data_IF_922777534914
#
_entry.id   IF_922777534914
#
_cell.length_a   1.000
_cell.length_b   1.000
_cell.length_c   1.000
_cell.angle_alpha   90.00
_cell.angle_beta   90.00
_cell.angle_gamma   90.00
#
_symmetry.space_group_name_H-M   'P 1'
#
loop_
_entity.id
_entity.type
_entity.pdbx_description
1 polymer ?
#
# COMPACT_ATOMS: atom_id res chain seq x y z
N UNK A 1 -13.42 13.92 31.59
CA UNK A 1 -13.34 15.00 30.07
C UNK A 1 -13.85 14.06 29.13
N UNK A 2 -15.20 13.84 28.43
CA UNK A 2 -15.53 13.41 27.21
C UNK A 2 -15.24 14.00 26.11
N UNK A 3 -13.78 13.82 25.58
CA UNK A 3 -13.54 14.62 23.99
C UNK A 3 -14.09 14.05 22.81
N UNK A 4 -14.82 15.06 22.27
CA UNK A 4 -15.43 14.60 21.06
C UNK A 4 -15.06 13.59 20.08
N UNK A 5 -15.35 12.25 20.51
CA UNK A 5 -14.81 11.53 19.44
C UNK A 5 -15.88 12.25 17.95
N UNK A 6 -15.42 12.36 17.30
CA UNK A 6 -15.62 13.27 15.55
C UNK A 6 -16.54 11.93 15.29
N UNK A 7 -17.89 12.11 15.03
CA UNK A 7 -18.95 10.68 14.66
C UNK A 7 -18.29 10.84 13.02
N UNK A 8 -17.81 9.70 12.64
CA UNK A 8 -17.84 9.16 10.92
C UNK A 8 -19.25 9.63 10.60
N UNK A 9 -19.42 10.67 9.89
CA UNK A 9 -20.91 10.86 9.31
C UNK A 9 -21.15 9.87 8.62
N UNK A 10 -22.37 8.98 8.70
CA UNK A 10 -22.55 7.90 8.06
C UNK A 10 -23.37 8.09 6.44
N UNK A 11 -22.67 8.75 5.62
CA UNK A 11 -22.65 9.02 4.02
C UNK A 11 -22.33 9.95 3.30
N UNK A 12 -22.18 11.48 4.05
CA UNK A 12 -22.29 12.10 3.03
C UNK A 12 -21.50 13.46 2.84
N UNK A 13 -20.86 13.71 3.92
CA UNK A 13 -19.75 14.64 4.18
C UNK A 13 -18.20 15.06 4.11
N UNK A 14 -17.62 13.39 4.12
CA UNK A 14 -16.35 13.18 4.58
C UNK A 14 -15.36 13.34 3.90
N UNK A 15 -14.94 14.40 3.74
CA UNK A 15 -13.66 14.85 2.45
C UNK A 15 -12.64 13.99 2.37
N UNK A 16 -11.89 13.63 1.56
CA UNK A 16 -10.22 13.00 2.11
C UNK A 16 -9.42 13.65 2.99
N UNK A 17 -9.39 14.55 3.56
CA UNK A 17 -8.83 15.26 4.52
C UNK A 17 -9.68 15.11 5.64
N UNK A 18 -10.69 15.11 5.56
CA UNK A 18 -10.94 14.47 6.88
C UNK A 18 -11.26 13.34 7.68
N UNK A 19 -11.36 12.18 6.35
CA UNK A 19 -10.84 10.85 6.86
C UNK A 19 -9.38 10.56 7.15
N UNK A 20 -8.27 11.42 6.48
CA UNK A 20 -6.86 11.32 6.65
C UNK A 20 -7.01 11.35 8.34
N UNK A 21 -7.18 12.62 8.73
CA UNK A 21 -7.42 13.82 10.02
C UNK A 21 -7.99 12.62 11.31
N UNK A 22 -8.90 12.19 10.90
CA UNK A 22 -9.72 11.00 11.52
C UNK A 22 -9.01 9.74 11.52
N UNK A 23 -8.49 8.94 10.83
CA UNK A 23 -7.53 8.10 10.71
C UNK A 23 -6.05 8.26 11.14
N UNK A 24 -6.05 9.01 11.23
CA UNK A 24 -4.11 9.67 11.73
C UNK A 24 -4.12 10.01 13.32
N UNK A 25 -5.64 10.61 13.66
CA UNK A 25 -6.05 10.68 15.41
C UNK A 25 -6.62 9.36 16.29
N UNK A 26 -7.46 8.07 15.47
CA UNK A 26 -7.39 6.96 15.36
C UNK A 26 -6.13 5.96 15.95
N UNK A 27 -5.31 6.15 15.09
CA UNK A 27 -3.95 5.64 15.11
C UNK A 27 -3.25 6.51 16.52
N UNK A 28 -3.25 7.64 17.10
CA UNK A 28 -2.43 7.98 17.78
C UNK A 28 -3.47 8.01 19.25
N UNK A 29 -5.05 7.77 19.11
CA UNK A 29 -5.61 7.02 20.40
C UNK A 29 -5.86 5.89 20.67
N UNK A 30 -5.07 4.82 19.49
CA UNK A 30 -5.43 3.40 20.27
C UNK A 30 -6.90 3.04 19.76
N UNK A 31 -7.72 3.85 18.25
CA UNK A 31 -9.02 3.86 18.93
C UNK A 31 -9.42 2.37 17.84
N UNK A 32 -8.72 1.22 17.30
CA UNK A 32 -8.89 0.17 16.57
C UNK A 32 -10.44 0.32 15.66
N UNK A 33 -11.49 0.56 16.24
CA UNK A 33 -12.49 0.20 15.92
C UNK A 33 -12.88 1.56 14.98
N UNK A 34 -12.52 2.75 15.29
CA UNK A 34 -12.77 4.06 14.29
C UNK A 34 -11.71 3.38 13.54
N UNK A 35 -10.64 3.51 13.20
CA UNK A 35 -9.13 2.93 12.58
C UNK A 35 -10.00 2.09 11.10
N UNK A 36 -10.50 0.96 11.39
CA UNK A 36 -11.38 0.06 10.40
C UNK A 36 -12.57 0.93 9.93
N UNK A 37 -13.24 1.60 10.33
CA UNK A 37 -14.07 2.19 9.64
C UNK A 37 -14.05 3.14 8.63
N UNK A 38 -12.97 4.03 8.97
CA UNK A 38 -12.14 4.99 8.40
C UNK A 38 -11.45 3.80 6.86
N UNK A 39 -10.90 3.57 7.23
CA UNK A 39 -10.19 2.35 6.41
C UNK A 39 -11.04 2.01 5.20
N UNK A 40 -12.30 1.55 5.37
CA UNK A 40 -13.52 0.79 5.05
C UNK A 40 -13.72 1.81 4.23
N UNK A 41 -14.33 3.36 4.51
CA UNK A 41 -14.63 4.43 3.99
C UNK A 41 -13.67 4.78 2.92
N UNK A 42 -12.26 4.87 3.22
CA UNK A 42 -11.32 5.20 2.37
C UNK A 42 -11.69 4.42 1.42
N UNK A 43 -11.33 2.95 1.25
CA UNK A 43 -11.48 2.00 0.42
C UNK A 43 -12.56 2.42 -0.45
N UNK A 44 -13.61 2.76 0.13
CA UNK A 44 -15.17 3.30 -0.75
C UNK A 44 -15.28 4.26 -1.58
N UNK A 45 -14.63 5.48 -1.26
CA UNK A 45 -14.64 6.47 -1.80
C UNK A 45 -13.67 7.53 -2.13
N UNK A 46 -12.10 6.58 -1.45
CA UNK A 46 -10.93 7.18 -2.14
C UNK A 46 -10.21 6.26 -2.29
N UNK A 47 -9.93 5.10 -3.03
CA UNK A 47 -9.50 3.75 -3.35
C UNK A 47 -8.18 4.01 -3.43
N UNK A 48 -7.20 4.71 -4.18
CA UNK A 48 -6.09 5.59 -4.40
C UNK A 48 -5.54 6.03 -3.27
N UNK A 49 -6.47 6.48 -2.23
CA UNK A 49 -5.53 6.77 -1.15
C UNK A 49 -5.62 5.06 0.06
N UNK A 50 -6.64 4.83 -0.33
CA UNK A 50 -6.00 3.72 0.70
C UNK A 50 -5.11 2.63 0.10
N UNK A 51 -5.24 2.42 -0.96
CA UNK A 51 -3.89 1.41 -1.97
C UNK A 51 -2.54 2.67 -0.80
N UNK A 52 -2.56 3.03 -0.92
CA UNK A 52 -1.29 4.02 -0.82
C UNK A 52 -1.01 3.93 0.81
N UNK A 53 -2.60 3.97 1.64
CA UNK A 53 -1.79 3.90 3.17
C UNK A 53 -2.25 2.65 3.96
N UNK A 54 -2.82 1.94 3.40
CA UNK A 54 -3.57 0.67 4.03
C UNK A 54 -3.05 -0.52 4.02
N UNK A 55 -3.60 -0.61 1.91
CA UNK A 55 -3.43 -1.52 1.62
C UNK A 55 -3.88 -1.95 -0.06
N UNK A 56 -3.80 -3.04 -0.53
CA UNK A 56 -4.68 -3.36 -1.78
C UNK A 56 -5.91 -3.67 -1.99
N UNK A 57 -6.42 -3.03 -2.89
CA UNK A 57 -8.01 -3.10 -2.72
C UNK A 57 -8.99 -4.50 -2.93
N UNK A 58 -8.57 -5.63 -3.07
CA UNK A 58 -8.99 -6.63 -3.18
C UNK A 58 -7.67 -7.99 -2.83
N UNK A 59 -8.17 -8.64 -2.39
CA UNK A 59 -7.37 -10.03 -1.62
C UNK A 59 -6.88 -10.26 -2.83
N UNK A 60 -5.85 -11.31 -3.02
CA UNK A 60 -4.83 -11.94 -3.65
C UNK A 60 -4.60 -13.29 -2.90
N UNK A 61 -4.76 -14.50 -3.45
CA UNK A 61 -3.94 -15.57 -2.59
C UNK A 61 -3.39 -16.62 -3.42
N UNK A 62 -2.27 -16.79 -3.34
CA UNK A 62 -1.13 -18.47 -3.40
C UNK A 62 -0.97 -19.29 -2.96
N UNK A 63 -0.69 -20.28 -3.28
CA UNK A 63 0.10 -21.44 -1.93
C UNK A 63 0.81 -20.38 -1.20
N UNK A 64 0.65 -20.91 -0.18
CA UNK A 64 1.21 -20.88 1.63
C UNK A 64 2.82 -20.69 1.16
N UNK A 65 3.19 -21.60 0.43
CA UNK A 65 4.89 -21.08 0.32
C UNK A 65 5.65 -20.54 -0.08
N UNK A 66 4.38 -19.58 -1.46
CA UNK A 66 5.28 -18.07 -1.99
C UNK A 66 5.26 -17.06 -0.71
N UNK A 67 6.01 -16.43 -0.21
CA UNK A 67 6.19 -15.09 0.73
C UNK A 67 6.49 -13.69 -0.37
N UNK A 68 5.33 -13.58 -1.00
CA UNK A 68 5.09 -12.56 -2.25
C UNK A 68 4.08 -11.59 -1.48
N UNK A 69 3.66 -10.60 -2.33
CA UNK A 69 2.51 -9.57 -2.04
C UNK A 69 1.14 -10.00 -1.84
N UNK A 70 1.12 -11.01 -2.72
CA UNK A 70 -0.39 -12.10 -2.54
C UNK A 70 -0.47 -12.20 -1.52
N UNK A 71 0.62 -13.20 -1.00
CA UNK A 71 0.17 -13.76 0.43
C UNK A 71 0.14 -12.73 2.13
N UNK A 72 1.13 -11.95 1.57
CA UNK A 72 1.66 -10.78 2.61
C UNK A 72 1.28 -9.03 2.08
N UNK A 73 -0.14 -8.93 1.95
CA UNK A 73 -0.45 -7.87 1.26
C UNK A 73 0.14 -6.32 2.02
N UNK A 74 0.57 -5.40 1.45
CA UNK A 74 1.12 -4.75 1.84
C UNK A 74 0.73 -2.90 0.91
N UNK A 75 0.77 -1.83 1.98
CA UNK A 75 0.10 -0.62 0.91
C UNK A 75 1.62 -0.48 0.16
N UNK A 76 1.09 0.79 -0.91
CA UNK A 76 2.10 1.21 -1.52
C UNK A 76 3.14 1.83 -0.88
N UNK A 77 2.76 2.67 0.15
CA UNK A 77 3.98 3.22 0.96
C UNK A 77 4.77 2.02 1.37
N UNK A 78 4.62 1.04 2.19
CA UNK A 78 5.30 0.14 2.54
C UNK A 78 5.91 -0.67 1.21
N UNK A 79 5.75 -0.69 -0.15
CA UNK A 79 6.09 -1.47 -0.70
C UNK A 79 7.36 -0.68 -1.43
N UNK A 80 7.04 0.84 -1.14
CA UNK A 80 7.84 1.79 -1.55
C UNK A 80 9.55 1.88 -0.96
N UNK A 81 8.70 1.84 0.49
CA UNK A 81 9.98 1.40 1.60
C UNK A 81 11.08 0.06 0.86
N UNK A 82 10.26 -0.84 0.92
CA UNK A 82 10.73 -2.14 0.58
C UNK A 82 11.72 -2.25 -0.67
N UNK A 83 11.40 -1.45 -1.74
CA UNK A 83 12.59 -0.56 -3.06
C UNK A 83 12.88 -0.30 -2.76
N UNK A 84 13.23 0.85 -1.83
CA UNK A 84 14.26 1.62 -1.63
C UNK A 84 15.57 1.08 -0.73
N UNK A 85 14.89 -0.13 0.16
CA UNK A 85 15.82 -0.73 1.33
C UNK A 85 16.65 -1.53 0.45
N UNK A 86 15.90 -2.32 -1.04
CA UNK A 86 16.56 -3.55 -1.44
C UNK A 86 16.04 -4.40 -0.74
N UNK A 87 14.49 -4.99 -0.03
CA UNK A 87 13.96 -5.74 0.92
C UNK A 87 13.33 -6.15 -0.09
N UNK A 88 12.61 -6.13 -1.31
CA UNK A 88 11.92 -6.57 -1.77
C UNK A 88 12.15 -8.25 -2.07
N UNK A 89 11.24 -9.07 -1.61
CA UNK A 89 11.49 -10.51 -1.67
C UNK A 89 11.11 -10.97 -2.90
N UNK A 90 12.33 -12.33 -3.78
CA UNK A 90 12.66 -12.55 -4.94
C UNK A 90 10.79 -12.94 -5.07
N UNK A 91 10.45 -13.86 -4.48
CA UNK A 91 8.76 -14.19 -5.12
C UNK A 91 8.04 -13.28 -4.92
N UNK A 92 8.07 -11.94 -4.42
CA UNK A 92 7.19 -11.14 -5.65
C UNK A 92 7.88 -10.35 -6.57
N UNK A 93 8.64 -10.93 -7.29
CA UNK A 93 9.31 -10.18 -8.49
C UNK A 93 9.27 -11.44 -9.66
N UNK A 94 9.45 -12.97 -9.02
CA UNK A 94 8.90 -13.36 -9.74
C UNK A 94 7.38 -13.64 -9.86
N UNK A 95 6.68 -13.08 -9.09
CA UNK A 95 5.34 -13.19 -9.55
C UNK A 95 4.52 -11.65 -10.58
N UNK A 96 3.93 -11.97 -11.78
CA UNK A 96 3.52 -10.95 -12.83
C UNK A 96 2.35 -10.29 -12.25
N UNK A 97 1.79 -10.66 -11.10
CA UNK A 97 0.73 -10.08 -10.20
C UNK A 97 1.58 -9.10 -9.86
N UNK A 98 2.41 -9.37 -8.47
CA UNK A 98 3.06 -8.68 -8.16
C UNK A 98 3.41 -7.54 -8.50
N UNK A 99 4.19 -7.62 -9.35
CA UNK A 99 5.31 -6.99 -10.40
C UNK A 99 4.62 -5.87 -11.32
N UNK A 100 3.41 -6.11 -11.27
CA UNK A 100 2.35 -5.34 -11.78
C UNK A 100 1.38 -4.48 -10.89
N UNK A 101 0.37 -5.16 -9.99
CA UNK A 101 -0.27 -4.84 -9.63
C UNK A 101 0.25 -3.47 -8.27
N UNK A 102 1.66 -3.71 -7.76
CA UNK A 102 2.33 -3.66 -6.56
C UNK A 102 3.66 -2.88 -7.09
N UNK A 103 4.83 -3.56 -7.36
CA UNK A 103 5.83 -2.86 -7.87
C UNK A 103 5.83 -1.69 -8.87
N UNK A 104 5.50 -2.30 -10.18
CA UNK A 104 5.31 -0.90 -11.00
C UNK A 104 4.28 0.14 -10.90
N UNK A 105 3.01 -0.21 -10.20
CA UNK A 105 2.15 0.84 -9.96
C UNK A 105 3.12 1.78 -8.18
N UNK A 106 3.78 0.93 -7.75
CA UNK A 106 4.37 1.77 -6.73
C UNK A 106 5.69 2.77 -7.13
N UNK A 107 6.00 2.18 -8.10
CA UNK A 107 7.34 2.94 -9.51
C UNK A 107 6.63 4.02 -10.06
N UNK A 108 4.64 3.58 -10.52
CA UNK A 108 4.09 5.26 -11.27
C UNK A 108 4.00 6.32 -9.91
N UNK A 109 3.56 5.83 -8.76
CA UNK A 109 3.51 6.96 -8.08
C UNK A 109 4.96 7.53 -7.30
N UNK A 110 5.37 6.86 -6.69
CA UNK A 110 6.40 7.28 -5.87
C UNK A 110 7.71 7.62 -6.83
N UNK A 111 7.87 6.86 -7.70
CA UNK A 111 9.25 6.76 -8.39
C UNK A 111 8.60 7.63 -9.67
N UNK A 112 7.91 7.80 -11.02
CA UNK A 112 7.48 8.61 -11.49
C UNK A 112 7.25 10.26 -10.92
N UNK A 113 6.07 9.88 -10.19
CA UNK A 113 5.03 11.23 -9.54
C UNK A 113 5.70 11.55 -9.00
N UNK A 114 6.04 11.51 -7.85
CA UNK A 114 6.87 12.30 -6.67
C UNK A 114 8.47 11.51 -6.65
N UNK A 115 8.64 11.53 -7.35
CA UNK A 115 10.55 11.35 -7.39
C UNK A 115 11.32 10.64 -6.49
N UNK A 116 10.38 10.06 -5.46
CA UNK A 116 11.20 9.37 -4.12
C UNK A 116 11.56 8.14 -4.29
N UNK A 117 11.69 6.89 -5.49
CA UNK A 117 11.93 6.22 -5.99
C UNK A 117 13.42 6.85 -6.98
N UNK A 118 14.66 6.54 -7.08
CA UNK A 118 15.60 7.19 -8.24
C UNK A 118 15.46 6.19 -8.87
N UNK A 119 15.52 7.02 -10.07
CA UNK A 119 15.51 5.68 -11.72
C UNK A 119 16.69 4.77 -11.49
N UNK A 120 17.72 4.72 -11.00
CA UNK A 120 19.09 4.15 -10.85
C UNK A 120 18.66 2.38 -9.73
N UNK A 121 17.46 3.07 -8.84
CA UNK A 121 16.98 2.22 -7.97
C UNK A 121 15.94 1.85 -8.44
N UNK A 122 15.40 1.77 -9.13
CA UNK A 122 14.29 1.56 -10.26
C UNK A 122 14.31 0.17 -11.09
N UNK A 123 15.69 0.92 -11.89
CA UNK A 123 16.59 0.36 -13.04
C UNK A 123 17.39 -1.27 -12.49
N UNK A 124 17.59 -1.37 -11.04
CA UNK A 124 18.56 -1.97 -9.99
C UNK A 124 16.77 -3.22 -10.09
N UNK A 125 16.03 -2.41 -9.48
CA UNK A 125 15.18 -3.58 -9.48
C UNK A 125 14.62 -4.27 -10.56
N UNK A 126 14.74 -3.67 -12.04
CA UNK A 126 13.89 -4.04 -13.28
C UNK A 126 15.54 -5.58 -13.40
N UNK A 127 16.37 -5.03 -13.26
CA UNK A 127 17.88 -6.00 -13.50
C UNK A 127 17.37 -7.38 -12.69
N UNK A 128 17.24 -7.11 -11.66
CA UNK A 128 17.06 -8.15 -10.17
C UNK A 128 15.92 -9.22 -11.13
N UNK A 129 15.12 -9.05 -11.23
CA UNK A 129 13.75 -9.28 -11.61
C UNK A 129 14.01 -10.23 -12.87
N UNK A 130 14.39 -9.56 -14.11
CA UNK A 130 14.65 -10.47 -15.12
C UNK A 130 16.29 -11.26 -14.38
N UNK A 131 16.98 -11.23 -14.15
CA UNK A 131 17.41 -12.27 -13.31
C UNK A 131 16.68 -13.36 -12.73
N UNK A 132 16.04 -12.99 -11.52
CA UNK A 132 15.67 -14.18 -10.84
C UNK A 132 13.91 -14.51 -11.37
N UNK A 133 13.88 -13.81 -12.65
CA UNK A 133 12.66 -15.18 -13.63
C UNK A 133 12.81 -15.58 -14.46
N UNK A 134 13.93 -14.95 -15.22
CA UNK A 134 14.39 -15.67 -16.43
C UNK A 134 15.78 -16.27 -17.06
N UNK A 135 16.71 -16.08 -16.01
CA UNK A 135 18.40 -16.33 -16.15
C UNK A 135 18.37 -17.53 -15.21
N UNK A 136 17.33 -18.21 -14.58
CA UNK A 136 17.43 -20.15 -14.28
C UNK A 136 19.19 -20.63 -13.82
#
# INVERSE_FOLDING_TARGET
>A
MSGIVSRINQGRYDSEQSLLNLRDNAIKKGRVDVLDSVNQRLKKCHPKIYERLVGPLHERKRDKKFKCYCNNPQSLYEIYRDIINDIVHFHSLMCDECWQKDIAKTWGYYGWASKLIPQKTWDALCEKRAYEKFVE
#
